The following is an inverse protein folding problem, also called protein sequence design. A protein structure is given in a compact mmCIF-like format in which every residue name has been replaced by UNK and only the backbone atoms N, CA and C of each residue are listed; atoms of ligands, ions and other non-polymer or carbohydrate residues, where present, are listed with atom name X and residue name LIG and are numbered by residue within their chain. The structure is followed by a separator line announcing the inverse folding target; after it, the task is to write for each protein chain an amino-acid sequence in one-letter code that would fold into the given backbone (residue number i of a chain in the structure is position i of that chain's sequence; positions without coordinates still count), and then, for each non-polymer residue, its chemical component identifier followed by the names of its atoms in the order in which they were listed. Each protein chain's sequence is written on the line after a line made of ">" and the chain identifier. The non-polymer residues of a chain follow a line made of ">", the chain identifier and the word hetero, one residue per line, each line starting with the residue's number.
data_IF_435335983465
#
_entry.id   IF_435335983465
#
_cell.length_a   1.000
_cell.length_b   1.000
_cell.length_c   1.000
_cell.angle_alpha   90.00
_cell.angle_beta   90.00
_cell.angle_gamma   90.00
#
_symmetry.space_group_name_H-M   'P 1'
#
loop_
_entity.id
_entity.type
_entity.pdbx_description
1 polymer ?
#
# COMPACT_ATOMS: atom_id res chain seq x y z
N UNK A 1 -17.57 6.24 10.99
CA UNK A 1 -16.57 6.24 9.83
C UNK A 1 -17.00 6.78 8.04
N UNK A 2 -16.24 6.92 7.71
CA UNK A 2 -16.48 7.90 6.28
C UNK A 2 -16.72 7.32 5.20
N UNK A 3 -16.88 5.99 4.77
CA UNK A 3 -17.02 5.49 3.63
C UNK A 3 -16.27 5.26 2.79
N UNK A 4 -15.19 5.22 3.41
CA UNK A 4 -13.80 5.26 2.43
C UNK A 4 -13.25 4.37 2.16
N UNK A 5 -12.78 3.59 0.97
CA UNK A 5 -11.84 2.80 0.74
C UNK A 5 -9.88 3.47 0.72
N UNK A 6 -9.02 2.69 0.67
CA UNK A 6 -7.76 3.12 0.59
C UNK A 6 -6.79 1.78 0.21
N UNK A 7 -5.74 2.43 -0.99
CA UNK A 7 -4.78 1.76 -1.34
C UNK A 7 -3.33 1.86 -1.06
N UNK A 8 -2.66 1.34 -0.48
CA UNK A 8 -0.75 1.65 -0.15
C UNK A 8 -0.38 0.86 -1.51
N UNK A 9 0.44 1.56 -2.01
CA UNK A 9 1.66 1.37 -3.09
C UNK A 9 2.85 1.77 -2.89
N UNK A 10 3.87 1.63 -3.28
CA UNK A 10 5.27 1.92 -3.46
C UNK A 10 5.32 2.90 -4.25
N UNK A 11 6.36 4.15 -4.11
CA UNK A 11 6.31 5.29 -5.13
C UNK A 11 7.47 4.32 -6.11
N UNK A 12 8.19 3.56 -5.92
CA UNK A 12 9.09 2.86 -6.74
C UNK A 12 10.34 3.89 -7.28
N UNK A 13 10.57 3.61 -8.75
CA UNK A 13 11.65 4.66 -8.84
C UNK A 13 11.04 6.21 -8.98
N UNK A 14 9.97 6.51 -8.64
CA UNK A 14 9.61 7.81 -8.58
C UNK A 14 9.47 8.95 -7.30
N UNK A 15 10.33 8.18 -5.90
CA UNK A 15 10.56 9.14 -5.05
C UNK A 15 10.88 10.65 -5.26
N UNK A 16 11.57 10.37 -6.13
CA UNK A 16 12.84 11.97 -6.18
C UNK A 16 12.05 12.78 -7.37
N UNK A 17 10.56 11.91 -8.24
CA UNK A 17 10.15 13.14 -8.62
C UNK A 17 9.07 13.70 -8.14
N UNK A 18 8.29 12.56 -7.02
CA UNK A 18 7.32 13.23 -6.00
C UNK A 18 8.31 14.34 -4.88
N UNK A 19 9.46 14.16 -4.49
CA UNK A 19 10.06 14.81 -3.72
C UNK A 19 10.44 16.18 -4.28
N UNK A 20 10.75 16.55 -5.59
CA UNK A 20 11.09 17.51 -6.04
C UNK A 20 9.57 18.23 -6.46
N UNK A 21 7.97 17.71 -6.55
CA UNK A 21 7.25 18.02 -7.24
C UNK A 21 6.83 18.94 -5.87
N UNK A 22 6.87 18.41 -4.16
CA UNK A 22 5.96 18.84 -3.41
C UNK A 22 7.27 19.44 -2.25
N UNK A 23 8.50 19.80 -3.04
CA UNK A 23 8.87 20.55 -2.01
C UNK A 23 9.67 19.62 -0.97
N UNK A 24 9.70 18.07 -0.69
CA UNK A 24 9.83 17.72 0.43
C UNK A 24 11.69 17.71 0.40
N UNK A 25 12.08 17.70 2.25
CA UNK A 25 13.53 17.62 2.06
C UNK A 25 14.49 16.53 1.98
N UNK A 26 15.84 16.74 1.56
CA UNK A 26 16.24 15.41 1.27
C UNK A 26 16.55 14.49 2.06
N UNK A 27 16.92 14.97 3.21
CA UNK A 27 17.16 13.49 4.27
C UNK A 27 15.63 12.95 4.37
N UNK A 28 14.75 13.48 4.19
CA UNK A 28 13.08 12.64 3.92
C UNK A 28 13.10 11.59 3.25
N UNK A 29 12.93 10.34 3.81
CA UNK A 29 12.06 9.18 2.57
C UNK A 29 10.78 8.48 2.84
N UNK A 30 10.30 8.61 1.32
CA UNK A 30 9.01 8.19 1.23
C UNK A 30 8.84 6.64 1.55
N UNK A 31 7.89 6.45 3.06
CA UNK A 31 7.42 4.75 2.73
C UNK A 31 6.59 4.31 1.74
N UNK A 32 5.72 5.19 1.00
CA UNK A 32 4.78 4.75 -0.32
C UNK A 32 4.09 6.09 -0.58
N UNK A 33 2.88 5.85 -1.09
CA UNK A 33 1.95 5.94 -1.10
C UNK A 33 0.62 5.93 -0.55
N UNK A 34 -0.90 6.29 -0.79
CA UNK A 34 -1.80 5.99 -0.08
C UNK A 34 -2.99 6.85 -1.60
N UNK A 35 -3.70 5.89 -2.16
CA UNK A 35 -5.03 6.30 -3.07
C UNK A 35 -5.96 6.36 -1.77
N UNK A 36 -7.04 7.28 -1.33
CA UNK A 36 -7.80 7.16 -0.52
C UNK A 36 -9.48 7.77 -1.47
N UNK A 37 -10.56 7.10 -1.50
CA UNK A 37 -11.71 7.92 -1.79
C UNK A 37 -12.98 6.65 -1.63
N UNK A 38 -13.89 7.64 -2.30
CA UNK A 38 -15.13 6.42 -1.61
C UNK A 38 -15.16 5.34 -2.37
N UNK A 39 -15.75 3.96 -2.68
CA UNK A 39 -15.66 3.13 -3.18
C UNK A 39 -16.15 2.77 -4.51
N UNK A 40 -16.14 2.39 -5.83
CA UNK A 40 -17.46 2.72 -7.03
C UNK A 40 -18.71 1.56 -6.21
N UNK A 41 -19.82 2.30 -6.58
CA UNK A 41 -21.01 2.00 -6.05
C UNK A 41 -21.23 0.42 -6.59
N UNK A 42 -20.87 0.60 -7.67
CA UNK A 42 -21.01 -0.68 -8.84
C UNK A 42 -20.09 -2.55 -8.46
N UNK A 43 -19.32 -2.24 -7.51
CA UNK A 43 -18.51 -3.23 -6.70
C UNK A 43 -16.59 -2.79 -7.47
N UNK A 44 -15.76 -3.09 -6.37
CA UNK A 44 -14.68 -3.23 -6.84
C UNK A 44 -14.30 -4.20 -7.62
N UNK A 45 -13.29 -3.62 -8.98
CA UNK A 45 -12.59 -4.31 -9.88
C UNK A 45 -11.44 -5.35 -9.15
N UNK A 46 -11.43 -6.49 -9.13
CA UNK A 46 -10.70 -7.25 -8.46
C UNK A 46 -9.03 -7.07 -8.95
N UNK A 47 -8.27 -6.69 -7.79
CA UNK A 47 -6.88 -6.65 -8.91
C UNK A 47 -6.00 -8.19 -8.61
N UNK A 48 -4.97 -8.38 -9.86
CA UNK A 48 -4.43 -9.31 -10.10
C UNK A 48 -3.44 -10.09 -8.93
N UNK A 49 -3.20 -9.31 -7.72
CA UNK A 49 -2.57 -9.35 -6.51
C UNK A 49 -3.72 -10.51 -5.48
N UNK A 50 -4.96 -10.16 -5.93
CA UNK A 50 -5.82 -10.71 -5.03
C UNK A 50 -6.21 -12.44 -5.20
N UNK A 51 -5.33 -12.74 -5.95
CA UNK A 51 -5.56 -14.18 -6.43
C UNK A 51 -4.50 -15.15 -5.70
N UNK A 52 -3.26 -14.00 -5.36
CA UNK A 52 -2.21 -15.05 -4.70
C UNK A 52 -2.45 -15.71 -2.91
N UNK A 53 -3.57 -15.10 -2.23
CA UNK A 53 -3.87 -15.18 -1.19
C UNK A 53 -3.06 -14.88 -0.01
N UNK A 54 -3.33 -14.99 1.35
CA UNK A 54 -2.49 -14.91 2.74
C UNK A 54 -1.88 -16.55 2.87
N UNK A 55 -0.36 -16.25 3.10
CA UNK A 55 0.13 -17.19 3.20
C UNK A 55 -0.16 -17.89 4.93
N UNK A 56 -0.29 -19.34 4.98
CA UNK A 56 -0.78 -20.08 5.83
C UNK A 56 -0.54 -19.68 7.21
N UNK A 57 -1.30 -19.61 8.34
CA UNK A 57 -0.71 -19.03 9.78
C UNK A 57 0.61 -19.92 10.25
N UNK A 58 0.55 -21.05 9.86
CA UNK A 58 1.36 -21.86 10.64
C UNK A 58 3.06 -21.98 9.66
N UNK A 59 3.05 -21.35 8.60
CA UNK A 59 4.14 -20.60 7.87
C UNK A 59 4.75 -19.33 8.09
N UNK A 60 3.70 -18.45 9.29
CA UNK A 60 4.73 -16.92 9.55
C UNK A 60 4.42 -16.96 10.84
N UNK A 61 4.01 -17.93 12.08
CA UNK A 61 3.78 -18.42 13.63
C UNK A 61 4.96 -18.71 14.13
N UNK A 62 5.79 -18.24 14.72
CA UNK A 62 7.12 -18.82 15.32
C UNK A 62 6.89 -18.57 16.59
N UNK A 63 7.44 -19.96 17.43
CA UNK A 63 7.12 -20.00 19.08
C UNK A 63 8.93 -20.17 19.35
N UNK A 64 8.86 -19.40 20.31
CA UNK A 64 10.28 -19.81 20.87
C UNK A 64 11.53 -19.60 20.02
N UNK A 65 11.40 -20.05 18.95
CA UNK A 65 12.59 -19.64 17.82
C UNK A 65 11.85 -19.18 16.56
N UNK A 66 12.52 -18.51 15.58
CA UNK A 66 12.67 -18.74 14.49
C UNK A 66 12.46 -19.66 13.86
#
# INVERSE_FOLDING_TARGET
>A
EAGLGCCFFGLFEHEAAVRRRFGVPEEARAVGAIAIGHPEPSGDRSSRSTTRGRRPLDEVLHRGAW
#
